data_IF_352206307524
#
_entry.id   IF_352206307524
#
_cell.length_a   1.000
_cell.length_b   1.000
_cell.length_c   1.000
_cell.angle_alpha   90.00
_cell.angle_beta   90.00
_cell.angle_gamma   90.00
#
_symmetry.space_group_name_H-M   'P 1'
#
loop_
_entity.id
_entity.type
_entity.pdbx_description
1 polymer ?
#
# COMPACT_ATOMS: atom_id res chain seq x y z
N UNK A 1 17.14 3.91 9.86
CA UNK A 1 18.12 2.85 9.06
C UNK A 1 17.23 1.38 9.61
N UNK A 2 16.84 0.52 8.73
CA UNK A 2 16.15 -0.64 9.30
C UNK A 2 17.70 -1.37 9.58
N UNK A 3 17.30 -1.53 11.03
CA UNK A 3 17.81 -3.03 11.01
C UNK A 3 18.09 -4.05 10.61
N UNK A 4 18.99 -4.44 10.02
CA UNK A 4 19.34 -5.90 9.42
C UNK A 4 19.92 -7.22 10.21
N UNK A 5 19.31 -7.89 10.54
CA UNK A 5 20.32 -9.32 11.05
C UNK A 5 21.20 -9.76 10.24
N UNK A 6 22.60 -10.27 10.74
CA UNK A 6 23.02 -11.18 10.30
C UNK A 6 22.14 -12.25 10.32
N UNK A 7 23.34 -13.34 9.61
CA UNK A 7 23.11 -14.64 9.24
C UNK A 7 23.23 -15.55 10.90
N UNK A 8 24.01 -15.11 11.62
CA UNK A 8 24.07 -16.05 12.53
C UNK A 8 23.11 -15.47 13.98
N UNK A 9 22.55 -13.85 13.68
CA UNK A 9 21.37 -13.28 14.39
C UNK A 9 20.15 -13.99 14.12
N UNK A 10 20.24 -14.10 12.52
CA UNK A 10 18.75 -14.86 12.34
C UNK A 10 18.53 -16.56 12.83
N UNK A 11 19.84 -17.33 12.72
CA UNK A 11 19.54 -18.76 12.83
C UNK A 11 19.23 -18.77 14.34
N UNK A 12 20.11 -17.64 15.47
CA UNK A 12 19.58 -18.01 17.05
C UNK A 12 18.07 -17.72 17.06
N UNK A 13 17.84 -16.49 16.34
CA UNK A 13 16.20 -15.76 16.72
C UNK A 13 15.49 -17.05 15.78
N UNK A 14 15.96 -17.85 14.94
CA UNK A 14 14.91 -19.07 14.31
C UNK A 14 14.80 -20.07 15.69
N UNK A 15 16.49 -20.66 16.14
CA UNK A 15 16.52 -21.78 16.96
C UNK A 15 15.64 -21.26 18.16
N UNK A 16 15.48 -20.24 18.85
CA UNK A 16 14.05 -19.41 19.77
C UNK A 16 13.23 -19.82 19.52
N UNK A 17 12.65 -19.25 18.51
CA UNK A 17 11.31 -19.84 18.00
C UNK A 17 10.94 -21.23 18.08
N UNK A 18 11.70 -22.08 17.38
CA UNK A 18 11.63 -23.24 17.76
C UNK A 18 11.66 -24.01 18.77
N UNK A 19 12.56 -23.60 19.84
CA UNK A 19 12.02 -23.60 21.44
C UNK A 19 10.71 -23.24 22.14
N UNK A 20 10.46 -22.36 21.05
CA UNK A 20 8.62 -22.10 21.40
C UNK A 20 8.52 -20.71 22.59
N UNK A 21 9.83 -19.65 22.55
CA UNK A 21 9.92 -18.69 22.52
C UNK A 21 8.80 -17.66 21.81
N UNK A 22 8.13 -16.16 22.33
CA UNK A 22 7.76 -15.42 21.95
C UNK A 22 8.57 -14.67 21.38
N UNK A 23 7.78 -13.95 20.34
CA UNK A 23 8.87 -12.87 19.62
C UNK A 23 9.33 -11.45 20.11
N UNK A 24 8.54 -11.30 21.22
CA UNK A 24 9.05 -10.39 22.82
C UNK A 24 10.33 -11.16 23.41
N UNK A 25 10.12 -12.18 23.77
CA UNK A 25 11.50 -12.62 24.37
C UNK A 25 12.83 -13.11 23.31
N UNK A 26 12.18 -13.39 21.70
CA UNK A 26 13.31 -13.26 21.17
C UNK A 26 14.02 -11.59 20.85
N UNK A 27 13.19 -11.03 20.85
CA UNK A 27 13.27 -9.60 20.99
C UNK A 27 14.46 -9.06 21.94
N UNK A 28 14.07 -9.62 23.54
CA UNK A 28 14.94 -8.87 24.20
C UNK A 28 16.40 -10.11 24.28
N UNK A 29 15.99 -11.21 23.93
CA UNK A 29 17.21 -12.30 23.57
C UNK A 29 18.17 -11.88 22.88
N UNK A 30 17.78 -11.15 21.32
CA UNK A 30 18.82 -10.41 20.86
C UNK A 30 18.94 -9.22 21.52
N UNK A 31 18.20 -8.49 22.33
CA UNK A 31 19.00 -7.05 22.91
C UNK A 31 20.57 -8.04 23.78
N UNK A 32 19.66 -8.90 24.65
CA UNK A 32 20.72 -9.27 25.22
C UNK A 32 22.03 -9.69 25.15
N UNK A 33 21.83 -10.77 23.81
CA UNK A 33 22.76 -11.53 23.24
C UNK A 33 24.16 -10.55 22.29
N UNK A 34 23.61 -9.65 21.77
CA UNK A 34 24.61 -9.16 20.60
C UNK A 34 24.14 -7.38 20.50
N UNK A 35 23.55 -6.92 21.89
CA UNK A 35 23.21 -5.46 21.75
C UNK A 35 22.09 -5.00 20.80
N UNK A 36 21.16 -5.62 19.96
CA UNK A 36 20.42 -5.13 18.64
C UNK A 36 19.20 -5.12 19.58
N UNK A 37 18.19 -4.29 19.51
CA UNK A 37 17.09 -4.12 20.03
C UNK A 37 16.05 -3.80 18.11
N UNK A 38 15.49 -5.17 18.37
CA UNK A 38 14.32 -4.83 17.44
C UNK A 38 13.06 -5.01 17.60
N UNK A 39 12.08 -4.96 17.28
CA UNK A 39 10.58 -4.45 17.50
C UNK A 39 9.81 -6.10 17.60
N UNK A 40 9.43 -6.48 18.25
CA UNK A 40 8.54 -8.13 18.16
C UNK A 40 8.40 -8.44 16.49
N UNK A 41 7.31 -7.48 16.07
CA UNK A 41 6.81 -7.54 14.53
C UNK A 41 8.11 -7.62 13.72
N UNK A 42 8.78 -6.71 13.77
CA UNK A 42 10.25 -6.75 13.22
C UNK A 42 11.17 -8.33 13.38
N UNK A 43 11.04 -8.55 14.52
CA UNK A 43 11.52 -9.86 14.75
C UNK A 43 11.04 -11.16 13.87
N UNK A 44 9.48 -11.05 13.91
CA UNK A 44 8.36 -12.12 13.66
C UNK A 44 8.65 -11.81 11.99
N UNK A 45 8.89 -10.62 11.34
CA UNK A 45 8.89 -10.82 9.52
C UNK A 45 10.40 -11.31 9.36
N UNK A 46 11.64 -11.17 10.07
CA UNK A 46 12.70 -11.86 9.78
C UNK A 46 12.64 -13.21 9.75
N UNK A 47 12.30 -13.65 11.03
CA UNK A 47 11.99 -14.95 11.56
C UNK A 47 11.32 -16.05 10.33
N UNK A 48 9.74 -15.48 10.47
CA UNK A 48 8.79 -16.20 9.56
C UNK A 48 9.34 -16.08 8.07
N UNK A 49 10.36 -15.43 7.57
CA UNK A 49 10.21 -15.28 5.87
C UNK A 49 10.54 -16.54 5.29
N UNK A 50 9.76 -17.16 4.64
CA UNK A 50 10.18 -18.76 3.92
C UNK A 50 11.00 -18.25 2.65
N UNK A 51 12.12 -19.17 2.53
CA UNK A 51 12.50 -19.21 0.99
C UNK A 51 12.14 -19.08 0.14
N UNK A 52 12.54 -17.89 -1.04
CA UNK A 52 12.42 -17.55 -2.24
C UNK A 52 11.70 -18.84 -2.87
N UNK A 53 10.58 -18.85 -3.50
CA UNK A 53 10.14 -19.71 -4.47
C UNK A 53 11.56 -19.25 -5.73
N UNK A 54 11.46 -20.02 -6.48
CA UNK A 54 12.20 -19.98 -8.03
C UNK A 54 11.42 -19.00 -8.83
N UNK A 55 12.01 -17.81 -9.30
CA UNK A 55 11.11 -17.10 -10.35
C UNK A 55 11.71 -17.51 -11.93
N UNK A 56 10.39 -17.71 -12.37
CA UNK A 56 10.80 -17.61 -13.84
C UNK A 56 11.37 -16.19 -15.04
N UNK A 57 10.51 -15.69 -15.49
CA UNK A 57 10.62 -14.67 -16.44
C UNK A 57 10.95 -13.33 -15.35
N UNK A 58 11.18 -13.12 -14.36
CA UNK A 58 11.55 -12.00 -13.98
C UNK A 58 12.88 -12.26 -13.17
N UNK A 59 13.75 -13.40 -12.91
CA UNK A 59 14.34 -13.96 -12.73
C UNK A 59 15.43 -13.66 -14.37
N UNK A 60 14.84 -13.33 -14.94
CA UNK A 60 15.46 -13.18 -16.56
C UNK A 60 15.74 -11.68 -16.47
N UNK A 61 14.25 -10.87 -16.14
CA UNK A 61 14.97 -9.28 -15.98
C UNK A 61 15.66 -9.07 -15.27
N UNK A 62 15.69 -9.49 -14.18
CA UNK A 62 16.87 -9.02 -12.67
C UNK A 62 18.51 -10.11 -13.26
N UNK A 63 18.74 -10.73 -14.30
CA UNK A 63 20.29 -11.03 -14.56
C UNK A 63 20.48 -10.03 -15.68
N UNK A 64 19.40 -9.06 -16.20
CA UNK A 64 19.62 -8.01 -17.24
C UNK A 64 19.55 -7.06 -16.41
N UNK A 65 19.76 -6.89 -15.26
CA UNK A 65 19.42 -5.66 -14.35
C UNK A 65 18.21 -4.49 -14.02
N UNK A 66 16.82 -5.43 -14.88
CA UNK A 66 15.74 -5.10 -15.21
C UNK A 66 15.01 -5.16 -13.63
N UNK A 67 14.03 -4.51 -13.65
CA UNK A 67 12.68 -4.33 -12.57
C UNK A 67 11.53 -3.50 -12.47
N UNK A 68 10.46 -4.41 -12.78
CA UNK A 68 9.37 -3.23 -13.32
C UNK A 68 8.43 -3.50 -12.26
N UNK A 69 8.30 -2.64 -11.29
CA UNK A 69 7.11 -2.41 -10.48
C UNK A 69 5.91 -1.53 -10.71
N UNK A 70 4.42 -2.65 -10.87
CA UNK A 70 2.96 -1.86 -11.29
C UNK A 70 2.79 -0.97 -10.08
N UNK A 71 2.58 0.15 -9.97
CA UNK A 71 1.94 1.15 -9.37
C UNK A 71 0.54 1.25 -9.30
N UNK A 72 -0.39 1.09 -8.74
CA UNK A 72 -1.69 1.40 -8.67
C UNK A 72 -2.48 1.88 -7.40
N UNK A 73 -3.46 3.25 -8.02
CA UNK A 73 -3.70 4.21 -6.56
C UNK A 73 -5.14 4.46 -6.73
N UNK A 74 -5.72 4.97 -5.65
CA UNK A 74 -7.28 5.23 -5.46
C UNK A 74 -8.28 3.90 -5.81
N UNK A 75 -8.09 3.01 -5.46
CA UNK A 75 -9.24 1.65 -5.50
C UNK A 75 -10.67 2.46 -4.99
N UNK A 76 -10.78 2.57 -3.59
CA UNK A 76 -11.90 3.34 -3.57
C UNK A 76 -12.78 2.17 -3.51
N UNK A 77 -12.34 1.00 -3.14
CA UNK A 77 -13.78 -0.09 -3.23
C UNK A 77 -14.58 0.33 -1.81
N UNK A 78 -15.85 0.18 -2.18
CA UNK A 78 -16.23 -0.64 -3.23
C UNK A 78 -16.69 -0.30 -4.69
N UNK A 79 -15.84 1.02 -4.40
CA UNK A 79 -16.28 2.03 -5.60
C UNK A 79 -15.21 1.82 -6.93
N UNK A 80 -14.37 0.67 -6.98
CA UNK A 80 -13.14 0.47 -8.06
C UNK A 80 -13.51 -0.44 -9.16
N UNK A 81 -13.07 0.10 -10.09
CA UNK A 81 -13.20 -0.70 -11.21
C UNK A 81 -13.59 -1.78 -12.05
N UNK A 82 -14.19 -2.39 -12.58
CA UNK A 82 -14.36 -3.91 -12.88
C UNK A 82 -12.99 -4.42 -13.41
N UNK A 83 -12.20 -3.25 -13.85
CA UNK A 83 -10.99 -4.06 -14.97
C UNK A 83 -9.85 -4.20 -14.03
N UNK A 84 -9.60 -3.74 -12.60
CA UNK A 84 -8.30 -3.56 -11.79
C UNK A 84 -7.73 -5.00 -11.97
N UNK A 85 -8.42 -6.32 -12.00
CA UNK A 85 -7.28 -7.17 -11.76
C UNK A 85 -7.26 -7.75 -12.98
N UNK A 86 -7.94 -7.87 -14.19
CA UNK A 86 -7.27 -7.63 -15.54
C UNK A 86 -6.22 -7.48 -15.73
N UNK A 87 -5.36 -5.63 -15.29
CA UNK A 87 -4.89 -4.92 -15.09
C UNK A 87 -3.39 -5.55 -14.39
N UNK A 88 -4.10 -5.88 -13.44
CA UNK A 88 -3.22 -6.96 -12.04
C UNK A 88 -2.36 -8.35 -13.41
N UNK A 89 -3.23 -8.84 -13.79
CA UNK A 89 -3.06 -10.15 -14.23
C UNK A 89 -2.43 -10.16 -15.80
N UNK A 90 -2.49 -9.35 -16.16
CA UNK A 90 -1.77 -8.61 -17.63
C UNK A 90 -0.37 -8.30 -17.30
N UNK A 91 0.38 -7.59 -16.38
CA UNK A 91 1.43 -7.66 -15.42
C UNK A 91 1.97 -8.79 -14.77
N UNK A 92 1.45 -9.65 -14.62
CA UNK A 92 1.64 -10.49 -12.76
C UNK A 92 2.87 -11.23 -13.66
N UNK A 93 3.53 -11.36 -14.52
CA UNK A 93 4.12 -12.61 -14.95
C UNK A 93 5.60 -11.66 -14.88
N UNK A 94 5.93 -9.84 -15.39
CA UNK A 94 6.91 -9.50 -15.57
C UNK A 94 7.51 -8.53 -14.36
N UNK A 95 6.07 -8.15 -13.11
CA UNK A 95 6.16 -7.44 -12.23
C UNK A 95 7.39 -8.32 -11.27
N UNK A 96 8.02 -7.49 -10.22
CA UNK A 96 8.83 -8.09 -8.93
C UNK A 96 8.25 -7.61 -8.32
N UNK A 97 7.35 -6.36 -8.15
CA UNK A 97 6.69 -6.01 -6.78
C UNK A 97 5.18 -5.19 -7.69
N UNK A 98 4.19 -5.30 -6.53
CA UNK A 98 3.19 -3.47 -7.03
C UNK A 98 2.96 -3.50 -5.53
N UNK A 99 2.37 -2.22 -5.92
CA UNK A 99 2.47 -0.98 -4.76
C UNK A 99 1.24 -0.25 -4.93
N UNK A 100 0.34 -0.57 -3.64
CA UNK A 100 -0.90 -0.25 -3.87
C UNK A 100 -0.93 1.49 -3.11
N UNK A 101 -1.11 2.16 -3.82
CA UNK A 101 -0.88 3.79 -3.41
C UNK A 101 -1.98 4.88 -2.36
N UNK A 102 -2.50 4.00 -1.88
CA UNK A 102 -3.40 4.41 -1.04
C UNK A 102 -5.02 4.08 -1.68
N UNK A 103 -5.93 5.15 -0.28
CA UNK A 103 -7.21 5.17 -1.10
C UNK A 103 -7.92 3.67 -1.46
N UNK A 104 -7.15 2.51 -0.97
CA UNK A 104 -7.59 1.42 -1.09
C UNK A 104 -9.53 0.81 -0.95
N UNK A 105 -9.57 1.48 0.71
CA UNK A 105 -10.80 1.82 1.20
C UNK A 105 -11.59 3.11 0.61
N UNK A 106 -12.92 3.19 0.68
CA UNK A 106 -13.34 3.99 0.63
C UNK A 106 -13.57 4.39 2.07
N UNK A 107 -13.84 4.08 3.22
CA UNK A 107 -14.42 4.15 4.27
C UNK A 107 -15.46 5.04 4.25
N UNK A 108 -16.61 4.93 3.35
CA UNK A 108 -17.78 6.00 3.17
C UNK A 108 -18.76 5.70 4.56
N UNK A 109 -18.82 5.28 5.33
CA UNK A 109 -19.59 4.46 6.38
C UNK A 109 -19.26 5.52 7.36
N UNK A 110 -17.86 5.59 8.00
CA UNK A 110 -17.48 6.27 8.76
C UNK A 110 -16.85 7.97 8.23
N UNK A 111 -17.58 8.24 7.32
CA UNK A 111 -17.15 9.15 6.58
C UNK A 111 -17.92 10.45 7.32
N UNK A 112 -17.66 11.44 7.12
CA UNK A 112 -18.81 13.14 7.53
C UNK A 112 -19.36 12.71 6.16
N UNK A 113 -19.57 12.64 5.44
CA UNK A 113 -20.49 12.17 3.78
C UNK A 113 -21.12 11.37 4.04
N UNK A 114 -21.27 10.19 5.12
CA UNK A 114 -22.46 9.34 5.23
C UNK A 114 -23.36 8.85 4.43
N UNK A 115 -24.04 8.65 3.21
CA UNK A 115 -24.96 8.61 2.14
C UNK A 115 -25.69 7.38 3.26
N UNK A 116 -27.16 7.93 3.40
CA UNK A 116 -28.14 6.99 3.91
C UNK A 116 -28.15 5.24 3.78
N UNK A 117 -27.41 5.04 2.25
CA UNK A 117 -27.41 3.68 2.39
C UNK A 117 -26.09 2.97 1.66
N UNK A 118 -24.85 3.88 2.73
CA UNK A 118 -23.66 3.39 2.94
C UNK A 118 -23.28 2.31 3.51
N UNK A 119 -22.35 1.18 2.23
CA UNK A 119 -22.21 -0.14 2.99
C UNK A 119 -21.63 -0.09 4.26
N UNK A 120 -21.67 -1.15 5.03
CA UNK A 120 -21.35 -1.17 6.58
C UNK A 120 -19.72 -1.34 6.77
N UNK A 121 -18.80 -0.78 7.12
CA UNK A 121 -17.54 -0.76 7.26
C UNK A 121 -17.09 -2.36 7.05
N UNK A 122 -17.89 -3.04 8.38
CA UNK A 122 -17.43 -4.79 7.85
C UNK A 122 -17.26 -5.07 6.32
N UNK A 123 -18.33 -4.88 6.03
CA UNK A 123 -18.95 -5.56 4.65
C UNK A 123 -17.66 -4.85 3.68
N UNK A 124 -17.63 -3.36 3.63
CA UNK A 124 -16.23 -2.81 3.13
C UNK A 124 -15.03 -3.34 2.78
N UNK A 125 -14.97 -3.61 4.51
CA UNK A 125 -13.45 -4.42 4.75
C UNK A 125 -13.22 -5.84 3.92
N UNK A 126 -14.50 -6.55 4.05
CA UNK A 126 -14.88 -7.86 3.45
C UNK A 126 -14.56 -8.10 2.34
N UNK A 127 -14.85 -6.88 1.51
CA UNK A 127 -14.66 -6.41 0.15
C UNK A 127 -13.41 -6.47 -0.43
N UNK A 128 -12.84 -5.57 0.33
CA UNK A 128 -11.28 -5.01 0.30
C UNK A 128 -10.18 -6.30 0.82
N UNK A 129 -10.20 -7.03 1.60
CA UNK A 129 -9.86 -8.10 1.84
C UNK A 129 -10.02 -8.99 0.48
N UNK A 130 -11.39 -9.68 -0.22
CA UNK A 130 -11.64 -10.15 -1.51
C UNK A 130 -10.65 -9.79 -2.42
N UNK A 131 -10.37 -8.70 -2.82
CA UNK A 131 -9.87 -7.99 -4.04
C UNK A 131 -8.46 -8.04 -3.68
N UNK A 132 -7.82 -8.20 -2.37
CA UNK A 132 -6.46 -8.06 -2.34
C UNK A 132 -6.07 -9.81 -2.18
N UNK A 133 -7.01 -10.58 -1.78
CA UNK A 133 -6.37 -11.70 -1.85
C UNK A 133 -6.74 -12.46 -3.22
N UNK A 134 -7.46 -11.95 -4.26
CA UNK A 134 -7.44 -11.99 -5.44
C UNK A 134 -6.14 -11.35 -5.87
N UNK A 135 -5.54 -10.25 -5.78
CA UNK A 135 -4.21 -9.60 -6.50
C UNK A 135 -3.39 -10.80 -5.90
N UNK A 136 -3.12 -11.14 -4.61
CA UNK A 136 -1.93 -12.29 -4.07
C UNK A 136 -2.03 -13.41 -4.96
N UNK A 137 -2.98 -13.85 -5.25
CA UNK A 137 -3.80 -15.21 -5.74
C UNK A 137 -3.15 -15.52 -7.78
N UNK A 138 -3.36 -13.77 -8.24
CA UNK A 138 -2.48 -13.56 -9.11
C UNK A 138 -1.13 -13.28 -9.13
N UNK A 139 -0.55 -12.85 -8.26
CA UNK A 139 1.18 -12.65 -8.10
C UNK A 139 1.61 -13.23 -7.15
N UNK A 140 1.45 -14.28 -7.07
CA UNK A 140 2.23 -15.25 -5.96
C UNK A 140 3.59 -15.33 -5.37
N UNK A 141 4.27 -14.56 -6.69
CA UNK A 141 5.55 -14.54 -6.50
C UNK A 141 6.31 -13.00 -6.24
N UNK A 142 5.39 -12.40 -6.03
CA UNK A 142 5.33 -10.46 -6.37
C UNK A 142 5.40 -10.06 -5.13
N UNK A 143 6.08 -9.06 -4.33
CA UNK A 143 5.90 -8.25 -3.34
C UNK A 143 4.66 -7.24 -3.44
N UNK A 144 4.50 -7.14 -2.53
CA UNK A 144 2.80 -6.18 -2.00
C UNK A 144 2.63 -5.58 -1.26
N UNK A 145 2.68 -4.14 -1.75
CA UNK A 145 2.92 -3.01 -0.86
C UNK A 145 1.47 -2.15 -0.73
N UNK A 146 1.44 -1.67 0.62
CA UNK A 146 0.49 -1.12 0.78
C UNK A 146 0.76 0.17 1.73
N UNK A 147 0.39 1.65 1.07
CA UNK A 147 0.65 2.87 1.35
C UNK A 147 -0.74 3.52 2.07
N UNK A 148 -0.92 4.37 3.30
CA UNK A 148 -2.03 4.87 3.87
C UNK A 148 -2.45 5.74 2.45
N UNK A 149 -3.69 5.84 2.80
CA UNK A 149 -4.40 7.03 1.99
C UNK A 149 -5.08 8.02 2.75
N UNK A 150 -5.65 9.28 2.58
CA UNK A 150 -6.37 9.80 3.85
C UNK A 150 -8.09 9.36 3.64
N UNK A 151 -8.48 8.70 3.31
CA UNK A 151 -9.60 7.40 3.50
C UNK A 151 -9.09 6.41 4.22
N UNK A 152 -8.19 5.92 4.63
CA UNK A 152 -7.96 5.09 5.50
C UNK A 152 -8.01 5.34 6.91
N UNK A 153 -7.75 7.26 6.85
CA UNK A 153 -7.50 7.81 8.22
C UNK A 153 -8.77 8.17 8.71
N UNK A 154 -9.93 7.83 7.82
CA UNK A 154 -11.53 8.24 8.28
C UNK A 154 -11.61 7.11 9.60
N UNK A 155 -11.27 6.28 9.33
CA UNK A 155 -11.87 5.36 10.84
C UNK A 155 -10.80 5.89 12.43
N UNK A 156 -9.74 5.95 12.03
CA UNK A 156 -9.25 6.46 13.40
C UNK A 156 -10.02 7.83 13.64
N UNK A 157 -9.99 9.11 12.77
CA UNK A 157 -10.74 10.25 13.24
C UNK A 157 -12.14 9.63 13.65
N UNK A 158 -13.16 8.66 13.08
CA UNK A 158 -14.42 8.47 13.34
C UNK A 158 -14.10 7.36 14.78
N UNK A 159 -13.04 6.77 15.14
CA UNK A 159 -13.04 6.50 16.54
C UNK A 159 -12.75 7.84 17.26
N UNK A 160 -11.43 8.42 16.95
CA UNK A 160 -11.47 9.66 18.09
C UNK A 160 -12.58 10.73 18.42
N UNK A 161 -13.42 11.08 17.11
CA UNK A 161 -15.10 11.60 17.62
C UNK A 161 -15.58 11.13 18.17
N UNK A 162 -15.81 9.38 18.24
CA UNK A 162 -16.64 8.98 19.02
C UNK A 162 -16.31 8.27 19.86
N UNK A 163 -15.20 8.85 21.35
CA UNK A 163 -14.34 7.92 22.26
C UNK A 163 -15.38 7.07 22.98
N UNK A 164 -14.54 5.44 22.44
CA UNK A 164 -15.44 4.36 23.27
C UNK A 164 -14.15 3.80 24.40
N UNK A 165 -13.76 3.17 25.78
CA UNK A 165 -13.26 2.17 25.78
C UNK A 165 -12.91 0.98 24.96
N UNK A 166 -13.87 0.55 23.76
CA UNK A 166 -13.55 -0.41 23.47
C UNK A 166 -12.80 0.08 21.86
N UNK A 167 -12.71 1.09 21.86
CA UNK A 167 -11.70 1.87 20.69
C UNK A 167 -10.59 1.27 21.10
N UNK A 168 -9.87 0.87 22.27
CA UNK A 168 -8.39 0.78 22.82
C UNK A 168 -8.44 -0.93 22.38
N UNK A 169 -9.50 -1.77 22.04
CA UNK A 169 -8.92 -3.04 21.53
C UNK A 169 -9.22 -3.15 19.69
N UNK A 170 -9.13 -1.85 19.17
CA UNK A 170 -9.21 -2.00 17.78
C UNK A 170 -7.76 -1.25 17.32
N UNK A 171 -7.29 -1.80 16.21
CA UNK A 171 -6.05 -1.07 15.32
C UNK A 171 -7.02 0.33 15.38
N UNK A 172 -6.09 1.63 14.89
CA UNK A 172 -6.90 2.50 14.08
C UNK A 172 -6.42 2.72 12.36
N UNK A 173 -5.76 1.87 12.14
CA UNK A 173 -5.25 1.29 10.89
C UNK A 173 -5.88 0.38 10.18
N UNK A 174 -7.34 0.71 9.12
CA UNK A 174 -7.65 -0.19 8.76
C UNK A 174 -7.28 -1.55 7.90
N UNK A 175 -6.45 -1.02 7.44
CA UNK A 175 -5.65 -1.73 6.54
C UNK A 175 -4.52 -2.94 6.75
N UNK A 176 -3.56 -2.21 8.11
CA UNK A 176 -3.91 -3.19 9.19
C UNK A 176 -4.06 -4.70 9.36
N UNK A 177 -6.22 -3.82 9.87
CA UNK A 177 -6.22 -5.03 10.13
C UNK A 177 -6.71 -5.90 9.12
N UNK A 178 -7.58 -6.02 7.86
CA UNK A 178 -7.35 -6.32 6.96
C UNK A 178 -6.55 -7.18 5.96
N UNK A 179 -4.53 -6.67 6.54
CA UNK A 179 -3.99 -7.72 6.08
C UNK A 179 -3.57 -8.76 7.38
N UNK A 180 -3.61 -8.42 8.59
CA UNK A 180 -3.82 -9.55 9.60
C UNK A 180 -5.13 -10.51 9.52
N UNK A 181 -5.90 -10.23 9.06
CA UNK A 181 -7.23 -11.33 8.72
C UNK A 181 -7.96 -10.63 10.24
N UNK A 182 -9.43 -10.51 9.90
CA UNK A 182 -10.04 -10.42 11.37
C UNK A 182 -12.03 -11.67 11.40
N UNK A 183 -11.96 -11.26 12.34
CA UNK A 183 -13.57 -12.35 12.29
C UNK A 183 -14.53 -11.19 12.78
N UNK A 184 -15.45 -11.57 12.50
CA UNK A 184 -17.06 -11.04 13.10
C UNK A 184 -18.11 -11.70 12.96
N UNK A 185 -19.02 -11.68 13.72
CA UNK A 185 -20.28 -11.98 13.77
C UNK A 185 -20.96 -11.71 12.97
N UNK A 186 -21.60 -12.21 11.95
CA UNK A 186 -22.81 -12.10 11.15
C UNK A 186 -24.19 -12.25 11.78
N UNK A 187 -24.48 -11.22 11.94
CA UNK A 187 -26.09 -11.46 13.30
C UNK A 187 -27.10 -11.97 12.24
N UNK A 188 -27.28 -11.70 10.60
CA UNK A 188 -28.14 -12.01 10.16
C UNK A 188 -28.05 -13.61 9.80
N UNK A 189 -26.98 -14.14 9.64
CA UNK A 189 -27.20 -16.16 9.86
C UNK A 189 -26.20 -16.32 10.71
N UNK A 190 -26.58 -15.77 11.97
CA UNK A 190 -25.93 -16.39 13.43
C UNK A 190 -24.31 -17.15 13.45
N UNK A 191 -23.79 -16.96 12.46
CA UNK A 191 -22.19 -17.06 12.46
C UNK A 191 -21.08 -16.07 12.13
N UNK A 192 -19.88 -16.86 12.68
CA UNK A 192 -18.44 -16.05 12.98
C UNK A 192 -18.37 -16.43 11.15
N UNK A 193 -17.65 -15.29 10.83
CA UNK A 193 -17.20 -15.21 9.38
C UNK A 193 -15.52 -15.32 9.59
N UNK A 194 -14.62 -16.08 9.11
CA UNK A 194 -13.36 -15.21 9.62
C UNK A 194 -12.79 -15.20 8.80
N UNK A 195 -11.92 -13.91 8.29
CA UNK A 195 -11.26 -13.79 7.06
C UNK A 195 -9.18 -13.77 7.61
N UNK A 196 -8.41 -15.07 6.71
CA UNK A 196 -7.06 -15.38 6.59
C UNK A 196 -6.14 -13.83 6.69
N UNK A 197 -4.95 -14.12 7.05
CA UNK A 197 -4.07 -13.00 7.15
C UNK A 197 -3.45 -13.20 5.64
N UNK A 198 -3.27 -11.95 4.73
CA UNK A 198 -2.87 -12.13 3.45
C UNK A 198 -1.40 -11.58 3.48
N UNK A 199 -0.83 -11.91 2.90
CA UNK A 199 0.91 -11.61 2.84
C UNK A 199 1.00 -10.09 1.67
N UNK A 200 1.21 -8.92 2.58
CA UNK A 200 1.55 -7.75 2.33
C UNK A 200 1.92 -6.72 3.16
N UNK A 201 3.21 -6.34 2.65
CA UNK A 201 3.43 -5.28 3.49
C UNK A 201 2.88 -3.85 3.80
N UNK A 202 1.77 -3.76 4.89
CA UNK A 202 1.19 -2.37 5.35
C UNK A 202 2.73 -1.50 6.00
N UNK A 203 2.28 -0.31 5.22
CA UNK A 203 3.31 0.90 4.88
C UNK A 203 2.26 2.05 5.93
N UNK A 204 2.21 1.73 7.14
CA UNK A 204 1.35 2.58 8.22
C UNK A 204 2.21 4.46 8.26
N UNK A 205 2.32 4.57 6.70
CA UNK A 205 2.34 5.80 6.67
C UNK A 205 1.75 6.84 4.83
N UNK A 206 2.12 8.07 4.78
CA UNK A 206 1.24 7.91 2.99
C UNK A 206 2.32 8.31 2.59
N UNK A 207 3.42 7.58 2.25
CA UNK A 207 4.63 7.46 0.78
C UNK A 207 5.79 6.15 1.54
N UNK A 208 6.31 5.50 0.85
CA UNK A 208 7.44 5.03 0.77
C UNK A 208 8.50 5.37 -0.61
N UNK A 209 9.70 4.82 -0.34
CA UNK A 209 10.48 4.58 -0.74
C UNK A 209 10.29 3.29 -1.53
N UNK A 210 11.07 3.25 -2.84
CA UNK A 210 11.36 2.17 -3.49
C UNK A 210 12.46 2.37 -4.66
N UNK A 211 13.75 1.54 -4.21
CA UNK A 211 14.91 1.84 -5.16
C UNK A 211 15.02 3.60 -4.64
N UNK A 212 15.29 4.40 -5.99
CA UNK A 212 15.18 5.82 -6.22
C UNK A 212 13.99 6.24 -6.09
N UNK A 213 12.72 5.42 -6.13
CA UNK A 213 11.16 6.36 -6.82
C UNK A 213 10.51 6.41 -5.19
N UNK A 214 9.69 7.71 -5.30
CA UNK A 214 9.11 7.86 -4.21
C UNK A 214 7.37 7.48 -4.44
N UNK A 215 6.44 7.07 -3.73
CA UNK A 215 5.34 6.58 -3.95
C UNK A 215 4.83 7.65 -3.03
N UNK A 216 4.08 8.20 -2.93
CA UNK A 216 2.79 8.99 -2.28
C UNK A 216 1.70 9.16 -2.09
N UNK A 217 0.26 9.45 -1.27
CA UNK A 217 -0.48 9.56 -1.18
C UNK A 217 -0.88 11.12 -0.02
N UNK A 218 -0.14 11.99 -0.84
CA UNK A 218 -0.46 13.37 -0.13
C UNK A 218 -2.34 13.37 0.28
N UNK A 219 -2.34 14.25 1.56
CA UNK A 219 -3.76 14.68 1.99
C UNK A 219 -4.16 16.09 1.36
N UNK A 220 -3.10 16.77 0.83
CA UNK A 220 -3.59 18.12 0.61
C UNK A 220 -2.89 18.00 -1.27
N UNK A 221 -3.67 18.82 -1.69
CA UNK A 221 -3.21 18.40 -3.18
C UNK A 221 -4.07 19.69 -4.07
N UNK A 222 -3.57 20.28 -5.27
CA UNK A 222 -4.05 21.12 -6.27
C UNK A 222 -4.83 20.73 -6.90
N UNK A 223 -5.96 21.83 -7.88
CA UNK A 223 -6.90 21.55 -8.58
C UNK A 223 -6.41 21.91 -9.70
N UNK A 224 -4.95 22.34 -10.15
CA UNK A 224 -4.33 22.50 -11.21
C UNK A 224 -3.64 21.01 -11.33
N UNK A 225 -3.93 20.35 -12.87
CA UNK A 225 -2.46 19.01 -12.80
C UNK A 225 -1.34 19.72 -12.81
N UNK A 226 -0.39 18.32 -12.54
CA UNK A 226 1.00 18.75 -12.67
C UNK A 226 1.51 19.52 -10.76
N UNK A 227 0.65 20.16 -10.62
CA UNK A 227 1.21 21.19 -9.52
C UNK A 227 1.38 20.23 -8.31
N UNK A 228 0.55 19.07 -7.83
CA UNK A 228 0.28 18.71 -6.68
C UNK A 228 2.05 17.95 -6.94
N UNK A 229 2.39 17.29 -8.16
CA UNK A 229 3.59 16.91 -8.60
C UNK A 229 4.62 17.49 -7.83
N UNK A 230 4.38 18.79 -8.41
CA UNK A 230 5.43 19.82 -8.12
C UNK A 230 5.32 20.20 -6.87
N UNK A 231 4.54 20.01 -5.83
CA UNK A 231 4.47 20.37 -4.16
C UNK A 231 4.92 19.13 -3.83
N UNK A 232 4.69 18.09 -4.00
CA UNK A 232 5.48 17.08 -3.32
C UNK A 232 7.70 16.80 -3.92
N UNK A 233 7.50 17.28 -5.36
CA UNK A 233 8.96 17.51 -5.41
C UNK A 233 9.41 18.29 -4.08
N UNK A 234 9.00 19.59 -4.19
CA UNK A 234 9.25 20.31 -2.93
C UNK A 234 9.79 20.16 -1.51
N UNK A 235 7.95 19.35 -1.48
CA UNK A 235 8.50 18.44 -0.17
C UNK A 235 9.51 17.72 0.62
N UNK A 236 10.03 16.86 -0.40
CA UNK A 236 10.92 15.51 -0.16
C UNK A 236 12.02 16.51 -0.50
N UNK A 237 12.32 17.36 -1.03
CA UNK A 237 13.85 18.09 -1.46
C UNK A 237 14.10 18.31 -0.18
N UNK A 238 13.38 19.66 0.00
CA UNK A 238 13.48 20.39 1.40
C UNK A 238 13.92 19.53 2.75
N UNK A 239 12.94 17.91 2.69
CA UNK A 239 13.37 17.19 4.02
C UNK A 239 14.92 16.47 3.43
N UNK A 240 15.45 16.80 2.38
CA UNK A 240 17.05 16.24 1.92
C UNK A 240 16.50 14.54 1.46
N UNK A 241 15.32 14.12 1.09
CA UNK A 241 15.08 12.69 0.53
C UNK A 241 15.96 12.56 -0.53
N UNK A 242 16.77 11.40 -0.44
CA UNK A 242 17.20 10.87 -1.67
C UNK A 242 16.09 10.19 -2.44
N UNK A 243 15.95 10.46 -3.80
CA UNK A 243 15.49 9.71 -4.79
C UNK A 243 15.08 10.78 -6.35
N UNK A 244 15.03 10.32 -7.33
CA UNK A 244 15.64 10.68 -8.59
C UNK A 244 13.81 10.97 -9.18
N UNK A 245 12.67 9.91 -8.35
CA UNK A 245 11.46 9.84 -8.94
C UNK A 245 10.31 10.30 -8.31
N UNK A 246 9.32 10.45 -7.83
CA UNK A 246 7.93 10.77 -7.41
C UNK A 246 6.30 10.36 -7.80
N UNK A 247 6.03 9.58 -7.84
CA UNK A 247 4.84 8.97 -8.26
C UNK A 247 3.19 9.64 -6.92
N UNK A 248 2.50 10.43 -7.57
CA UNK A 248 1.83 10.67 -6.77
C UNK A 248 0.16 10.35 -7.01
N UNK A 249 -0.44 10.01 -5.50
CA UNK A 249 -1.38 9.68 -5.78
C UNK A 249 -2.61 10.45 -5.43
N UNK A 250 -3.93 10.01 -4.79
CA UNK A 250 -5.31 11.20 -4.59
C UNK A 250 -5.80 12.16 -5.19
N UNK A 251 -4.80 12.57 -6.43
CA UNK A 251 -5.29 13.82 -7.37
C UNK A 251 -6.41 13.25 -8.58
N UNK A 252 -6.55 12.16 -8.55
CA UNK A 252 -7.34 11.50 -9.55
C UNK A 252 -7.20 11.69 -10.54
N UNK A 253 -5.48 12.33 -11.03
CA UNK A 253 -5.26 13.08 -11.95
C UNK A 253 -4.02 12.46 -12.53
N UNK A 254 -3.67 13.02 -14.17
CA UNK A 254 -2.47 12.35 -14.76
C UNK A 254 -2.11 13.21 -15.20
N UNK A 255 -0.76 13.82 -14.53
CA UNK A 255 -0.07 15.00 -15.11
C UNK A 255 1.45 14.59 -14.81
N UNK A 256 2.39 15.47 -15.15
CA UNK A 256 4.30 15.06 -14.68
C UNK A 256 4.63 16.34 -14.60
N UNK A 257 5.76 16.37 -14.12
CA UNK A 257 6.15 18.10 -14.04
C UNK A 257 8.04 17.59 -13.73
N UNK A 258 8.93 18.38 -14.25
CA UNK A 258 10.36 18.02 -14.19
C UNK A 258 10.73 19.25 -12.85
N UNK A 259 11.58 19.12 -12.22
CA UNK A 259 11.71 20.49 -11.05
C UNK A 259 12.81 19.35 -10.00
N UNK A 260 14.13 20.79 -9.83
CA UNK A 260 15.36 19.88 -9.40
C UNK A 260 16.00 18.68 -9.75
N UNK A 261 15.88 18.67 -11.22
CA UNK A 261 16.30 17.78 -11.89
C UNK A 261 15.79 16.28 -11.83
N UNK A 262 14.53 16.13 -11.19
CA UNK A 262 13.76 15.23 -10.52
C UNK A 262 12.44 15.29 -11.26
N UNK A 263 11.56 14.14 -11.64
CA UNK A 263 10.61 13.45 -12.23
C UNK A 263 9.36 13.38 -10.76
N UNK A 264 8.48 13.93 -11.50
CA UNK A 264 7.34 13.64 -10.73
C UNK A 264 5.83 13.09 -11.52
N UNK A 265 5.01 12.57 -11.29
CA UNK A 265 3.98 12.01 -11.84
C UNK A 265 3.08 11.77 -11.07
N UNK A 266 1.37 12.25 -11.35
CA UNK A 266 0.37 12.65 -10.83
C UNK A 266 -0.23 10.65 -11.58
N UNK A 267 -0.53 9.70 -11.28
CA UNK A 267 -0.93 8.59 -11.82
C UNK A 267 -2.13 8.14 -12.53
N UNK A 268 -3.12 9.35 -11.53
CA UNK A 268 -4.62 8.62 -12.26
C UNK A 268 -5.46 7.80 -10.73
N UNK A 269 -6.11 7.34 -10.96
CA UNK A 269 -6.87 6.47 -9.55
C UNK A 269 -7.84 5.09 -10.91
N UNK A 270 -8.07 4.51 -9.61
CA UNK A 270 -8.74 3.51 -10.35
C UNK A 270 -10.07 2.94 -9.52
N UNK A 271 -10.95 4.02 -8.98
CA UNK A 271 -12.06 3.88 -8.81
C UNK A 271 -13.03 4.19 -10.23
N UNK A 272 -14.25 3.69 -10.38
CA UNK A 272 -15.10 4.49 -11.15
C UNK A 272 -15.44 6.02 -10.70
N UNK A 273 -16.16 6.89 -11.35
CA UNK A 273 -16.41 8.43 -11.85
C UNK A 273 -17.27 8.64 -10.13
N UNK A 274 -16.63 9.10 -9.80
CA UNK A 274 -17.72 9.36 -7.92
C UNK A 274 -18.49 10.51 -7.86
N UNK A 275 -19.59 10.12 -7.46
CA UNK A 275 -20.57 11.08 -7.96
C UNK A 275 -20.50 12.74 -7.32
N UNK A 276 -19.34 12.77 -6.31
CA UNK A 276 -19.36 14.17 -5.84
C UNK A 276 -18.31 15.23 -7.42
N UNK A 277 -18.16 14.25 -8.32
CA UNK A 277 -17.49 14.46 -9.76
C UNK A 277 -18.43 15.18 -10.43
N UNK A 278 -19.81 14.59 -10.69
CA UNK A 278 -20.41 15.20 -11.41
C UNK A 278 -22.06 15.78 -10.63
N UNK A 279 -21.23 16.60 -9.32
CA UNK A 279 -22.05 17.27 -8.72
C UNK A 279 -22.46 18.72 -9.32
N UNK A 280 -21.97 19.20 -10.13
CA UNK A 280 -22.30 20.50 -11.11
C UNK A 280 -21.10 21.47 -10.29
N UNK A 281 -20.81 21.02 -9.85
CA UNK A 281 -19.23 21.77 -8.60
C UNK A 281 -18.53 22.17 -9.67
N UNK A 282 -18.09 23.16 -10.46
CA UNK A 282 -17.29 23.48 -11.57
C UNK A 282 -15.68 23.60 -10.97
N UNK A 283 -15.37 23.06 -9.90
CA UNK A 283 -14.07 23.06 -9.34
C UNK A 283 -13.95 21.75 -8.87
N UNK A 284 -14.09 20.78 -9.28
CA UNK A 284 -14.38 19.52 -9.42
C UNK A 284 -13.24 19.06 -10.88
N UNK A 285 -12.65 18.61 -11.24
CA UNK A 285 -11.75 18.26 -12.32
C UNK A 285 -12.29 16.75 -12.93
N UNK A 286 -12.31 16.87 -13.99
CA UNK A 286 -12.57 15.19 -14.82
C UNK A 286 -11.56 14.27 -13.94
N UNK A 287 -12.09 13.48 -13.43
CA UNK A 287 -11.26 11.78 -13.12
C UNK A 287 -10.61 11.56 -14.20
N UNK A 288 -9.27 11.17 -14.17
CA UNK A 288 -8.24 10.36 -15.20
C UNK A 288 -7.90 8.82 -14.68
N UNK A 289 -8.62 7.63 -14.69
CA UNK A 289 -8.56 6.46 -14.76
C UNK A 289 -6.93 5.80 -15.51
N UNK A 290 -6.49 5.54 -14.59
CA UNK A 290 -4.72 5.04 -14.94
C UNK A 290 -4.31 4.40 -13.92
N UNK A 291 -3.06 3.98 -14.04
CA UNK A 291 -2.14 3.01 -13.51
C UNK A 291 -0.45 3.33 -14.47
N UNK A 292 0.53 3.02 -13.13
CA UNK A 292 1.66 3.34 -13.50
C UNK A 292 2.88 2.14 -13.29
N UNK A 293 3.52 1.48 -14.79
CA UNK A 293 4.32 0.41 -14.47
C UNK A 293 5.64 1.22 -14.51
N UNK A 294 6.53 1.37 -13.53
CA UNK A 294 7.79 1.76 -13.59
C UNK A 294 8.93 0.66 -13.69
N UNK A 295 9.76 0.93 -14.13
CA UNK A 295 10.61 0.27 -14.83
C UNK A 295 12.31 0.53 -14.31
N UNK A 296 13.14 -0.17 -13.88
CA UNK A 296 14.45 -0.16 -13.11
C UNK A 296 15.38 -0.75 -13.60
N UNK A 297 16.40 0.34 -14.17
CA UNK A 297 17.59 -0.39 -14.84
C UNK A 297 18.50 -0.15 -13.53
N UNK A 298 19.54 -1.43 -13.28
CA UNK A 298 20.55 -1.21 -12.68
C UNK A 298 19.89 -0.42 -10.91
N UNK A 299 19.01 -0.73 -10.81
CA UNK A 299 18.48 -0.26 -9.39
C UNK A 299 17.86 1.41 -9.73
N UNK A 300 17.71 2.02 -10.83
CA UNK A 300 17.67 3.62 -10.90
C UNK A 300 16.34 3.63 -12.10
N UNK A 301 15.55 4.27 -11.43
CA UNK A 301 13.85 4.67 -12.29
C UNK A 301 14.37 5.29 -13.71
N UNK A 302 13.91 4.54 -14.44
CA UNK A 302 14.31 4.51 -16.42
C UNK A 302 12.63 5.32 -16.77
N UNK A 303 13.27 6.48 -17.09
CA UNK A 303 12.05 7.34 -17.66
C UNK A 303 11.63 6.94 -18.78
N UNK A 304 12.75 6.87 -19.45
CA UNK A 304 11.87 6.54 -21.26
C UNK A 304 11.40 4.72 -21.64
N UNK A 305 11.56 4.18 -20.28
CA UNK A 305 10.79 2.95 -20.26
C UNK A 305 9.76 2.81 -19.35
N UNK A 306 9.45 3.51 -18.17
CA UNK A 306 8.08 3.67 -17.33
C UNK A 306 7.25 4.21 -18.23
N UNK A 307 6.16 3.91 -17.99
CA UNK A 307 4.70 4.41 -18.59
C UNK A 307 3.62 4.72 -17.58
N UNK A 308 2.72 5.68 -17.94
CA UNK A 308 1.10 5.71 -17.26
C UNK A 308 0.56 5.15 -18.06
N UNK A 309 -0.37 4.77 -18.05
CA UNK A 309 -1.62 3.79 -18.51
C UNK A 309 -2.55 4.68 -18.36
N UNK A 310 -3.28 5.22 -19.24
CA UNK A 310 -4.92 5.94 -19.65
C UNK A 310 -5.58 4.85 -19.89
N UNK A 311 -6.78 4.95 -18.95
CA UNK A 311 -7.77 3.74 -19.46
C UNK A 311 -9.24 4.44 -19.41
#
# INVERSE_FOLDING_TARGET
MAIKLTEEQLEFCKGLMEGGSTYYDISMHLWDSYGVYMHPESVRYHVTRKAKPKLTEVEKLASEGIEKVLVISDIHVPFNRDDVLEIVAKHANEISAIILGGDIADCVSVSSYNPLDALPLVDEMAAIHHLLKQIQDITPNVKRFLIKGNHEVRMAKYMSQNPSQLNKLHSDNILGEIVKGFEYHDRLHGKFVTYKPLDYLNIDEWFMSYNDMIVCHPISFSRVAGKTASMALDYFVERGVEFNTCLIAHTHKQASCFKYGKYAVEIGCMCKPMSYASSGRLTYTQQQCGYHLAVFTGGKYDINQSRTYTI
#
